data_IF_859344572822
#
_entry.id   IF_859344572822
#
_cell.length_a   1.000
_cell.length_b   1.000
_cell.length_c   1.000
_cell.angle_alpha   90.00
_cell.angle_beta   90.00
_cell.angle_gamma   90.00
#
_symmetry.space_group_name_H-M   'P 1'
#
loop_
_entity.id
_entity.type
_entity.pdbx_description
1 polymer ?
#
# COMPACT_ATOMS: atom_id res chain seq x y z
N UNK A 1 10.92 -8.91 -26.32
CA UNK A 1 9.72 -8.77 -25.58
C UNK A 1 9.83 -8.75 -24.58
N UNK A 2 9.26 -7.81 -23.53
CA UNK A 2 9.41 -7.99 -21.52
C UNK A 2 6.95 -7.80 -21.87
N UNK A 3 7.19 -8.59 -21.11
CA UNK A 3 5.07 -8.68 -21.01
C UNK A 3 5.57 -9.18 -19.37
N UNK A 4 4.16 -9.22 -19.03
CA UNK A 4 3.04 -8.97 -17.97
C UNK A 4 2.08 -9.55 -18.27
N UNK A 5 1.61 -10.21 -17.10
CA UNK A 5 0.40 -10.65 -17.75
C UNK A 5 -0.64 -9.98 -15.80
N UNK A 6 -1.97 -9.74 -16.08
CA UNK A 6 -2.93 -9.66 -15.00
C UNK A 6 -2.51 -10.70 -13.66
N UNK A 7 -2.39 -10.13 -12.71
CA UNK A 7 -3.21 -11.53 -11.71
C UNK A 7 -4.09 -11.04 -11.01
N UNK A 8 -4.89 -12.17 -10.25
CA UNK A 8 -6.20 -12.41 -9.81
C UNK A 8 -6.22 -11.51 -8.60
N UNK A 9 -6.92 -11.04 -8.11
CA UNK A 9 -7.18 -9.82 -6.73
C UNK A 9 -5.70 -8.79 -6.61
N UNK A 10 -5.10 -8.83 -7.73
CA UNK A 10 -4.86 -7.49 -7.63
C UNK A 10 -5.53 -6.24 -8.36
N UNK A 11 -5.25 -4.69 -7.58
CA UNK A 11 -5.95 -3.73 -7.24
C UNK A 11 -5.12 -2.90 -8.07
N UNK A 12 -5.51 -1.61 -8.70
CA UNK A 12 -5.17 -0.99 -9.28
C UNK A 12 -3.55 -0.18 -9.30
N UNK A 13 -3.94 -0.21 -8.18
CA UNK A 13 -2.24 0.29 -7.73
C UNK A 13 -1.07 -1.18 -7.92
N UNK A 14 -1.76 -2.12 -7.57
CA UNK A 14 -0.37 -3.01 -7.77
C UNK A 14 0.03 -3.67 -9.29
N UNK A 15 -1.46 -3.12 -10.17
CA UNK A 15 -1.26 -3.38 -11.64
C UNK A 15 -0.10 -2.18 -12.14
N UNK A 16 -0.74 -1.02 -11.36
CA UNK A 16 0.25 -0.13 -12.29
C UNK A 16 1.99 -0.44 -12.01
N UNK A 17 2.40 -0.92 -10.64
CA UNK A 17 3.42 -1.07 -10.33
C UNK A 17 3.87 -2.37 -11.54
N UNK A 18 3.36 -3.10 -11.89
CA UNK A 18 3.70 -3.85 -12.75
C UNK A 18 3.73 -3.80 -14.56
N UNK A 19 3.02 -2.82 -14.90
CA UNK A 19 2.63 -1.57 -15.87
C UNK A 19 4.11 -0.83 -16.04
N UNK A 20 4.27 0.10 -15.18
CA UNK A 20 5.23 0.71 -15.09
C UNK A 20 6.99 0.01 -15.10
N UNK A 21 7.11 -0.53 -14.00
CA UNK A 21 7.82 -1.83 -14.08
C UNK A 21 8.74 -2.15 -15.23
N UNK A 22 7.94 -3.29 -16.02
CA UNK A 22 7.90 -3.91 -16.83
C UNK A 22 8.55 -2.94 -17.94
N UNK A 23 7.49 -1.88 -18.35
CA UNK A 23 7.48 -0.77 -19.27
C UNK A 23 9.26 -0.17 -19.55
N UNK A 24 9.02 0.25 -17.70
CA UNK A 24 11.16 1.25 -18.00
C UNK A 24 11.91 -0.37 -18.18
N UNK A 25 12.09 -1.14 -17.66
CA UNK A 25 12.80 -1.78 -18.21
C UNK A 25 12.93 -2.46 -19.75
N UNK A 26 11.88 -2.73 -20.14
CA UNK A 26 11.86 -2.84 -21.73
C UNK A 26 12.56 -1.57 -22.23
N UNK A 27 12.22 -0.57 -22.36
CA UNK A 27 12.36 0.72 -22.65
C UNK A 27 13.92 0.97 -22.36
N UNK A 28 14.82 0.49 -20.91
CA UNK A 28 16.19 0.48 -20.97
C UNK A 28 16.81 -0.52 -21.69
N UNK A 29 15.88 -1.57 -22.19
CA UNK A 29 16.60 -2.81 -22.79
C UNK A 29 16.71 -2.36 -24.05
N UNK A 30 16.00 -1.56 -25.10
CA UNK A 30 15.16 -1.69 -26.18
C UNK A 30 14.18 -2.89 -26.54
N UNK A 31 13.68 -3.18 -25.98
CA UNK A 31 12.76 -4.20 -26.03
C UNK A 31 11.61 -3.74 -26.07
N UNK A 32 10.59 -4.55 -26.95
CA UNK A 32 9.30 -4.51 -27.25
C UNK A 32 8.44 -4.81 -25.67
N UNK A 33 7.43 -4.16 -25.40
CA UNK A 33 6.51 -4.46 -23.93
C UNK A 33 5.48 -4.65 -24.79
N UNK A 34 4.55 -5.37 -24.05
CA UNK A 34 3.30 -6.20 -24.15
C UNK A 34 2.47 -6.20 -22.67
N UNK A 35 1.72 -5.81 -22.69
CA UNK A 35 0.44 -6.32 -21.36
C UNK A 35 -0.95 -7.54 -21.64
N UNK A 36 -0.10 -8.75 -21.17
CA UNK A 36 -1.39 -9.89 -21.80
C UNK A 36 -2.61 -9.84 -20.88
N UNK A 37 -3.41 -10.18 -22.02
CA UNK A 37 -4.88 -9.78 -21.57
C UNK A 37 -5.57 -8.63 -20.93
N UNK A 38 -4.90 -7.26 -22.12
CA UNK A 38 -4.83 -6.03 -22.00
C UNK A 38 -6.73 -5.78 -20.87
N UNK A 39 -7.44 -6.37 -21.71
CA UNK A 39 -9.36 -6.19 -21.24
C UNK A 39 -9.20 -6.93 -19.93
N UNK A 40 -8.17 -7.32 -19.37
CA UNK A 40 -8.35 -7.88 -17.83
C UNK A 40 -7.58 -6.52 -17.20
N UNK A 41 -6.38 -6.49 -17.53
CA UNK A 41 -5.97 -5.38 -17.04
C UNK A 41 -7.07 -3.72 -16.20
N UNK A 42 -6.49 -3.94 -15.00
CA UNK A 42 -7.45 -3.14 -14.23
C UNK A 42 -8.91 -3.30 -14.23
N UNK A 43 -9.99 -4.40 -14.72
CA UNK A 43 -11.09 -5.33 -14.67
C UNK A 43 -10.60 -6.21 -13.68
N UNK A 44 -10.51 -5.73 -12.53
CA UNK A 44 -11.07 -7.22 -11.34
C UNK A 44 -11.77 -6.60 -10.82
N UNK A 45 -11.55 -7.69 -9.07
CA UNK A 45 -12.66 -7.66 -8.42
C UNK A 45 -12.44 -6.10 -7.53
N UNK A 46 -10.97 -5.19 -7.57
CA UNK A 46 -10.82 -4.07 -7.01
C UNK A 46 -11.09 -3.18 -7.84
N UNK A 47 -11.20 -2.82 -9.16
CA UNK A 47 -11.13 -2.21 -9.77
C UNK A 47 -12.44 -2.63 -11.54
N UNK A 48 -13.58 -2.20 -11.01
CA UNK A 48 -14.64 -2.32 -12.02
C UNK A 48 -14.94 -1.68 -12.97
N UNK A 49 -13.29 -0.89 -13.47
CA UNK A 49 -14.28 -0.24 -14.42
C UNK A 49 -13.04 0.28 -15.80
N UNK A 50 -12.23 -0.63 -15.26
CA UNK A 50 -10.94 -0.28 -16.30
C UNK A 50 -10.05 0.77 -16.19
N UNK A 51 -9.06 1.35 -16.86
CA UNK A 51 -8.40 2.21 -17.31
C UNK A 51 -8.53 3.67 -17.83
N UNK A 52 -10.22 3.83 -17.85
CA UNK A 52 -11.28 4.63 -18.97
C UNK A 52 -10.76 5.88 -18.31
N UNK A 53 -9.65 6.46 -17.29
CA UNK A 53 -9.43 7.94 -17.23
C UNK A 53 -8.01 7.60 -17.32
N UNK A 54 -7.36 6.91 -17.88
CA UNK A 54 -6.10 6.95 -18.34
C UNK A 54 -5.76 6.12 -19.96
N UNK A 55 -4.73 6.81 -20.54
CA UNK A 55 -5.00 6.36 -22.21
C UNK A 55 -3.42 5.38 -21.99
N UNK A 56 -3.41 4.23 -21.41
CA UNK A 56 -2.47 3.65 -21.11
C UNK A 56 -1.99 2.68 -22.39
N UNK A 57 -0.60 2.44 -22.70
CA UNK A 57 -0.29 2.07 -24.07
C UNK A 57 0.40 0.61 -23.60
N UNK A 58 -0.69 -0.38 -23.75
CA UNK A 58 -0.44 -1.60 -23.52
C UNK A 58 0.54 -2.44 -24.47
N UNK A 59 1.53 -1.72 -24.86
CA UNK A 59 2.05 -2.14 -25.76
C UNK A 59 1.83 -3.18 -27.17
N UNK A 60 2.50 -3.85 -27.53
CA UNK A 60 2.39 -5.03 -28.72
C UNK A 60 1.40 -6.02 -28.42
N UNK A 61 0.47 -6.68 -28.88
CA UNK A 61 -0.27 -7.48 -28.78
C UNK A 61 0.88 -8.73 -28.60
N UNK A 62 0.67 -10.26 -27.42
CA UNK A 62 1.17 -10.84 -27.16
C UNK A 62 0.49 -12.29 -26.53
N UNK A 63 0.93 -13.10 -26.75
CA UNK A 63 -0.07 -14.68 -26.27
C UNK A 63 1.38 -15.15 -25.33
N UNK A 64 1.02 -15.64 -24.09
CA UNK A 64 2.17 -16.33 -23.38
C UNK A 64 2.95 -17.59 -24.39
N UNK A 65 2.97 -18.22 -25.46
CA UNK A 65 3.47 -19.05 -25.79
C UNK A 65 4.56 -18.31 -26.72
N UNK A 66 4.18 -16.72 -27.10
CA UNK A 66 5.42 -16.16 -27.30
C UNK A 66 6.83 -15.92 -26.26
N UNK A 67 6.44 -16.27 -25.35
CA UNK A 67 8.06 -16.19 -23.90
C UNK A 67 8.51 -17.38 -23.77
N UNK A 68 9.57 -16.75 -23.70
CA UNK A 68 10.51 -18.39 -24.20
C UNK A 68 11.07 -18.70 -22.11
N UNK A 69 10.64 -17.86 -21.39
CA UNK A 69 11.10 -17.19 -20.34
C UNK A 69 10.43 -16.88 -19.16
N UNK A 70 10.31 -17.35 -18.40
CA UNK A 70 9.07 -16.45 -16.87
C UNK A 70 10.32 -16.15 -15.63
N UNK A 71 10.22 -14.90 -15.81
CA UNK A 71 11.03 -14.40 -14.52
C UNK A 71 9.79 -14.09 -13.10
N UNK A 72 10.44 -15.06 -11.88
CA UNK A 72 10.03 -14.26 -10.86
C UNK A 72 10.67 -13.60 -10.05
N UNK A 73 10.27 -12.71 -9.07
CA UNK A 73 10.57 -11.84 -8.95
C UNK A 73 11.42 -12.44 -6.54
N UNK A 74 12.74 -12.34 -6.78
CA UNK A 74 12.95 -12.95 -5.47
C UNK A 74 11.99 -12.80 -3.97
N UNK A 75 11.55 -13.15 -3.90
CA UNK A 75 10.35 -13.36 -2.72
C UNK A 75 11.25 -13.53 -1.62
N UNK A 76 11.17 -12.60 -0.44
CA UNK A 76 12.12 -12.64 0.91
C UNK A 76 11.07 -12.20 2.07
N UNK A 77 10.81 -14.03 2.43
CA UNK A 77 9.61 -13.74 2.86
C UNK A 77 10.45 -14.00 4.80
N UNK A 78 9.22 -13.43 5.47
CA UNK A 78 9.58 -13.70 7.08
C UNK A 78 8.57 -14.99 7.69
N UNK A 79 8.72 -15.46 9.01
CA UNK A 79 7.32 -16.38 9.60
C UNK A 79 7.77 -15.94 11.07
N UNK A 80 6.93 -14.58 11.24
CA UNK A 80 6.90 -14.12 12.55
C UNK A 80 5.65 -15.19 13.43
N UNK A 81 5.13 -15.50 12.82
CA UNK A 81 4.03 -15.89 13.87
C UNK A 81 2.89 -14.99 14.33
N UNK A 82 2.87 -13.77 13.96
CA UNK A 82 1.83 -12.69 14.24
C UNK A 82 0.55 -13.09 13.58
N UNK A 83 -0.07 -13.62 12.94
CA UNK A 83 -1.06 -14.33 12.57
C UNK A 83 -0.81 -16.07 11.78
N UNK A 84 -2.29 -16.53 11.51
CA UNK A 84 -2.10 -17.80 10.92
C UNK A 84 -1.78 -17.28 9.13
N UNK A 85 -2.41 -16.30 8.63
CA UNK A 85 -1.50 -16.22 7.72
C UNK A 85 -0.08 -16.10 7.07
N UNK A 86 0.52 -15.07 8.27
CA UNK A 86 1.80 -15.37 8.34
C UNK A 86 2.86 -16.15 8.73
N UNK A 87 2.07 -17.29 9.38
CA UNK A 87 2.29 -18.84 9.60
C UNK A 87 2.62 -19.38 7.95
N UNK A 88 1.69 -19.36 7.31
CA UNK A 88 1.62 -20.09 6.41
C UNK A 88 2.16 -19.78 5.33
N UNK A 89 1.70 -17.83 4.67
CA UNK A 89 2.64 -17.43 3.91
C UNK A 89 4.10 -16.62 4.09
N UNK A 90 3.97 -16.34 5.13
CA UNK A 90 5.06 -15.13 5.90
C UNK A 90 4.50 -14.01 5.09
N UNK A 91 5.75 -13.33 5.47
CA UNK A 91 5.61 -11.55 5.48
C UNK A 91 6.74 -11.16 4.54
N UNK A 92 6.64 -10.45 3.54
CA UNK A 92 7.20 -9.76 2.28
C UNK A 92 8.51 -8.51 3.15
N UNK A 93 9.59 -9.17 3.22
CA UNK A 93 10.80 -8.18 3.85
C UNK A 93 11.80 -7.86 2.57
N UNK A 94 10.78 -8.21 1.43
CA UNK A 94 11.98 -8.25 -0.18
C UNK A 94 12.68 -6.99 -0.16
N UNK A 95 13.59 -6.50 -1.21
CA UNK A 95 14.21 -5.69 -1.52
C UNK A 95 14.21 -5.32 -3.16
N UNK A 96 14.38 -4.62 -3.93
CA UNK A 96 14.76 -4.36 -5.09
C UNK A 96 15.83 -5.64 -5.84
N UNK A 97 14.79 -6.88 -6.68
CA UNK A 97 15.63 -7.85 -7.24
C UNK A 97 16.14 -7.38 -8.60
N UNK A 98 17.69 -7.34 -8.53
CA UNK A 98 18.53 -6.78 -9.58
C UNK A 98 18.61 -7.80 -10.12
N UNK A 99 18.82 -8.94 -10.37
CA UNK A 99 17.88 -9.89 -11.32
C UNK A 99 16.98 -9.52 -12.47
N UNK A 100 16.33 -8.44 -12.24
CA UNK A 100 15.33 -8.13 -12.93
C UNK A 100 15.99 -7.21 -14.14
N UNK A 101 17.27 -6.51 -13.66
CA UNK A 101 17.63 -5.44 -14.78
C UNK A 101 18.43 -6.23 -15.46
N UNK A 102 18.90 -8.21 -15.14
CA UNK A 102 19.62 -8.84 -16.18
C UNK A 102 18.60 -9.64 -17.09
N UNK A 103 17.44 -9.29 -17.03
CA UNK A 103 16.63 -10.59 -17.94
C UNK A 103 16.46 -10.13 -19.33
N UNK A 104 16.48 -11.06 -19.81
CA UNK A 104 16.28 -11.55 -21.41
C UNK A 104 14.97 -11.22 -21.91
N UNK A 105 15.53 -10.50 -23.42
CA UNK A 105 13.94 -10.61 -24.36
C UNK A 105 13.35 -11.79 -24.56
N UNK A 106 12.17 -11.44 -24.80
CA UNK A 106 11.03 -13.07 -24.89
C UNK A 106 11.18 -13.14 -23.27
N UNK A 107 11.04 -12.59 -22.14
CA UNK A 107 10.83 -12.87 -20.74
C UNK A 107 8.97 -12.65 -20.44
N UNK A 108 8.64 -13.12 -19.47
CA UNK A 108 7.26 -12.92 -19.10
C UNK A 108 7.46 -12.72 -17.40
N UNK A 109 7.34 -11.47 -16.79
CA UNK A 109 7.50 -11.31 -15.39
C UNK A 109 6.72 -11.46 -14.23
N UNK A 110 6.84 -11.54 -13.23
CA UNK A 110 5.57 -12.19 -12.00
C UNK A 110 6.50 -11.42 -11.17
N UNK A 111 5.80 -10.94 -10.28
CA UNK A 111 6.46 -10.66 -8.70
C UNK A 111 5.36 -9.56 -8.45
N UNK A 112 6.13 -8.61 -7.36
CA UNK A 112 5.50 -7.75 -6.51
C UNK A 112 5.98 -6.37 -7.90
N UNK A 113 6.74 -5.90 -7.63
CA UNK A 113 7.28 -5.36 -8.94
C UNK A 113 7.85 -3.80 -7.84
N UNK A 114 7.38 -3.82 -6.80
CA UNK A 114 6.70 -2.19 -6.50
C UNK A 114 8.08 -1.67 -6.09
N UNK A 115 9.56 -1.95 -6.26
CA UNK A 115 10.98 -0.78 -5.73
C UNK A 115 11.11 -0.15 -6.52
N UNK A 116 11.03 1.28 -6.22
CA UNK A 116 11.39 2.36 -6.88
C UNK A 116 12.85 2.06 -7.64
N UNK A 117 13.52 1.41 -6.90
CA UNK A 117 14.59 1.50 -8.06
C UNK A 117 14.51 1.02 -9.99
N UNK A 118 13.75 0.23 -9.57
CA UNK A 118 13.12 -0.26 -11.27
C UNK A 118 12.67 0.84 -11.98
N UNK A 119 12.10 1.89 -11.55
CA UNK A 119 11.18 2.71 -12.67
C UNK A 119 11.59 4.30 -12.20
N UNK A 120 12.76 4.14 -10.98
CA UNK A 120 13.14 6.24 -10.82
C UNK A 120 13.73 6.79 -11.26
N UNK A 121 14.07 6.42 -12.64
CA UNK A 121 15.11 7.21 -13.44
C UNK A 121 13.53 7.49 -14.91
N UNK A 122 12.75 7.11 -14.47
CA UNK A 122 11.72 7.68 -15.85
C UNK A 122 10.73 7.95 -15.23
N UNK A 123 10.89 9.22 -14.67
CA UNK A 123 9.69 9.50 -13.41
C UNK A 123 9.18 10.53 -14.38
N UNK A 124 9.58 11.15 -15.20
CA UNK A 124 9.19 12.41 -15.98
C UNK A 124 8.15 11.61 -17.35
N UNK A 125 8.85 10.20 -17.59
CA UNK A 125 8.27 9.31 -18.84
C UNK A 125 7.04 8.90 -18.37
N UNK A 126 7.36 8.31 -17.08
CA UNK A 126 5.83 7.69 -16.33
C UNK A 126 4.69 8.79 -16.07
N UNK A 127 4.95 9.90 -15.42
CA UNK A 127 3.61 10.98 -15.29
C UNK A 127 3.41 11.09 -16.62
N UNK A 128 4.01 11.57 -17.72
CA UNK A 128 3.25 11.43 -19.34
C UNK A 128 2.24 10.00 -19.61
N UNK A 129 3.08 8.71 -18.97
CA UNK A 129 2.06 7.37 -19.21
C UNK A 129 1.29 7.54 -18.05
N UNK A 130 1.01 7.51 -17.13
CA UNK A 130 -0.11 7.98 -16.18
C UNK A 130 -1.11 9.33 -16.51
N UNK A 131 -1.09 9.40 -16.77
CA UNK A 131 -1.41 11.22 -17.02
C UNK A 131 -3.54 10.70 -17.12
N UNK A 132 -3.54 11.35 -15.74
CA UNK A 132 -4.83 11.40 -16.04
C UNK A 132 -6.16 12.27 -17.12
N UNK A 133 -6.55 12.15 -18.29
CA UNK A 133 -7.27 12.51 -18.88
C UNK A 133 -7.89 14.13 -18.26
N UNK A 134 -8.23 15.12 -18.76
CA UNK A 134 -8.53 16.40 -18.32
C UNK A 134 -9.88 16.18 -18.19
N UNK A 135 -10.94 15.67 -18.25
CA UNK A 135 -12.27 15.66 -17.66
C UNK A 135 -12.53 15.06 -16.29
N UNK A 136 -11.24 14.04 -16.13
CA UNK A 136 -11.31 13.26 -15.06
C UNK A 136 -10.29 14.26 -13.75
N UNK A 137 -9.48 14.79 -14.10
CA UNK A 137 -8.57 15.71 -13.22
C UNK A 137 -9.21 16.56 -12.48
N UNK A 138 -9.61 15.82 -11.48
CA UNK A 138 -10.28 16.58 -9.99
C UNK A 138 -9.77 17.42 -9.10
N UNK A 139 -9.55 18.85 -9.69
CA UNK A 139 -8.47 19.80 -8.89
C UNK A 139 -9.48 20.94 -7.55
N UNK A 140 -10.87 20.34 -7.15
CA UNK A 140 -11.43 20.82 -6.33
C UNK A 140 -11.08 21.03 -5.08
N UNK A 141 -9.90 20.04 -4.78
CA UNK A 141 -9.54 19.33 -3.46
C UNK A 141 -8.22 19.74 -2.99
N UNK A 142 -7.79 20.86 -4.25
CA UNK A 142 -6.60 21.35 -3.74
C UNK A 142 -6.13 22.64 -3.66
N UNK A 143 -6.33 22.14 -2.18
CA UNK A 143 -6.29 23.63 -1.04
C UNK A 143 -4.59 23.74 -0.54
N UNK A 144 -4.57 24.45 0.56
CA UNK A 144 -3.37 24.83 0.95
C UNK A 144 -3.47 24.23 2.34
N UNK A 145 -4.84 24.45 2.93
CA UNK A 145 -5.25 23.99 4.47
C UNK A 145 -6.06 22.51 4.28
N UNK A 146 -6.02 21.51 3.10
CA UNK A 146 -6.48 20.63 3.68
C UNK A 146 -5.48 19.73 2.84
N UNK A 147 -5.95 18.36 4.53
CA UNK A 147 -4.81 17.12 4.15
C UNK A 147 -6.03 16.02 4.07
N UNK A 148 -5.85 15.43 2.64
CA UNK A 148 -6.73 14.03 2.13
C UNK A 148 -6.02 12.49 3.07
N UNK A 149 -7.02 12.29 3.38
CA UNK A 149 -6.59 10.61 4.60
C UNK A 149 -6.93 9.80 3.30
N UNK A 150 -5.86 9.34 3.04
CA UNK A 150 -6.17 7.92 2.23
C UNK A 150 -6.99 6.70 3.15
N UNK A 151 -7.71 6.26 3.36
CA UNK A 151 -8.28 5.21 4.77
C UNK A 151 -9.02 4.06 3.75
N UNK A 152 -7.91 2.99 3.72
CA UNK A 152 -8.49 1.69 3.50
C UNK A 152 -9.12 1.06 4.75
N UNK A 153 -10.42 0.76 4.23
CA UNK A 153 -11.46 -0.15 5.28
C UNK A 153 -11.86 -1.61 4.65
N UNK A 154 -12.70 -1.89 4.44
CA UNK A 154 -13.37 -3.17 3.94
C UNK A 154 -12.27 -4.41 4.20
N UNK A 155 -11.60 -4.53 2.98
CA UNK A 155 -10.89 -5.97 2.92
C UNK A 155 -9.87 -6.14 4.04
N UNK A 156 -9.26 -4.67 4.59
CA UNK A 156 -8.15 -4.60 5.65
C UNK A 156 -8.44 -4.63 6.75
N UNK A 157 -9.97 -4.92 7.14
CA UNK A 157 -10.40 -4.48 8.66
C UNK A 157 -10.56 -5.98 9.38
N UNK A 158 -10.36 -7.15 8.34
CA UNK A 158 -9.89 -8.74 8.58
C UNK A 158 -8.57 -8.54 9.25
N UNK A 159 -7.75 -8.02 8.55
CA UNK A 159 -6.02 -8.01 9.19
C UNK A 159 -5.49 -6.84 9.95
N UNK A 160 -5.52 -7.03 11.22
CA UNK A 160 -4.67 -6.33 12.35
C UNK A 160 -3.38 -5.75 11.69
N UNK A 161 -2.38 -6.17 10.86
CA UNK A 161 -1.50 -6.17 9.99
C UNK A 161 -1.61 -4.87 9.05
N UNK A 162 -2.44 -5.20 8.54
CA UNK A 162 -2.97 -4.09 6.89
C UNK A 162 -4.28 -2.86 7.81
N UNK A 163 -4.82 -3.16 8.80
CA UNK A 163 -5.77 -1.76 9.08
C UNK A 163 -5.20 -1.35 9.99
N UNK A 164 -4.92 -0.26 9.84
CA UNK A 164 -4.47 1.30 10.82
C UNK A 164 -5.26 0.99 11.93
N UNK A 165 -4.84 1.64 13.12
CA UNK A 165 -5.73 1.86 14.67
C UNK A 165 -5.84 3.22 14.01
N UNK A 166 -6.69 3.44 14.66
CA UNK A 166 -7.48 4.57 14.98
C UNK A 166 -6.16 5.98 15.58
N UNK A 167 -5.42 5.56 16.30
CA UNK A 167 -4.07 5.96 16.82
C UNK A 167 -3.59 6.93 15.90
N UNK A 168 -3.10 5.97 14.64
CA UNK A 168 -2.56 6.63 13.53
C UNK A 168 -2.93 7.46 13.26
N UNK A 169 -4.00 7.76 12.69
CA UNK A 169 -4.88 8.86 12.17
C UNK A 169 -4.68 9.85 13.02
N UNK A 170 -5.34 9.54 14.01
CA UNK A 170 -5.14 11.11 15.68
C UNK A 170 -4.04 11.52 15.33
N UNK A 171 -2.60 10.43 15.49
CA UNK A 171 -1.43 11.44 15.77
C UNK A 171 -0.91 12.05 14.09
N UNK A 172 -1.33 11.45 12.95
CA UNK A 172 -0.72 12.13 11.35
C UNK A 172 -2.19 13.38 11.59
N UNK A 173 -3.20 13.25 12.06
CA UNK A 173 -4.06 14.68 11.90
C UNK A 173 -2.96 15.62 12.97
N UNK A 174 -2.81 15.33 13.88
CA UNK A 174 -1.64 16.35 14.83
C UNK A 174 -0.37 16.53 14.25
N UNK A 175 -0.11 15.78 13.08
CA UNK A 175 1.26 15.94 12.64
C UNK A 175 0.99 17.36 11.23
N UNK A 176 -0.27 16.62 11.02
CA UNK A 176 -0.48 18.04 9.92
C UNK A 176 -0.71 19.26 10.47
N UNK A 177 -1.41 19.44 11.52
CA UNK A 177 -1.75 20.54 12.58
C UNK A 177 -0.20 21.22 12.56
N UNK A 178 0.59 20.87 13.16
CA UNK A 178 1.74 21.25 13.22
C UNK A 178 2.55 21.53 11.53
N UNK A 179 2.34 21.73 10.21
CA UNK A 179 2.94 22.38 9.40
C UNK A 179 1.90 23.61 8.96
N UNK A 180 0.74 23.49 9.04
CA UNK A 180 -0.60 23.90 9.33
C UNK A 180 -1.71 24.26 10.06
N UNK A 181 -1.55 25.29 11.24
CA UNK A 181 -3.06 24.84 12.24
C UNK A 181 -4.21 25.02 11.96
N UNK A 182 -4.96 25.40 11.08
CA UNK A 182 -6.30 25.74 10.09
C UNK A 182 -6.37 24.32 9.33
N UNK A 183 -5.37 23.57 9.70
CA UNK A 183 -5.39 22.11 8.62
C UNK A 183 -6.83 21.81 8.65
N UNK A 184 -7.63 21.07 7.75
CA UNK A 184 -8.70 21.10 7.57
C UNK A 184 -8.45 19.10 6.90
N UNK A 185 -9.45 18.33 6.75
CA UNK A 185 -9.21 16.76 6.97
C UNK A 185 -10.48 16.90 5.97
N UNK A 186 -10.37 15.66 5.42
CA UNK A 186 -11.19 14.78 4.06
C UNK A 186 -10.74 13.46 4.03
N UNK A 187 -11.35 12.84 4.08
CA UNK A 187 -11.21 11.29 3.78
C UNK A 187 -12.02 10.64 2.63
N UNK A 188 -10.62 10.19 1.87
CA UNK A 188 -11.04 8.95 0.85
C UNK A 188 -11.37 7.41 1.47
N UNK A 189 -11.98 6.90 0.84
CA UNK A 189 -12.14 5.48 1.46
C UNK A 189 -13.18 4.32 0.30
N UNK A 190 -12.81 3.24 0.90
CA UNK A 190 -13.69 2.65 0.20
C UNK A 190 -14.59 2.23 1.19
N UNK A 191 -15.02 2.34 1.98
CA UNK A 191 -16.55 2.52 2.62
C UNK A 191 -16.69 3.30 3.87
N UNK A 192 -17.57 4.41 3.44
CA UNK A 192 -18.06 5.70 3.64
C UNK A 192 -18.18 5.29 5.52
N UNK A 193 -19.21 4.02 5.37
CA UNK A 193 -19.84 3.82 6.52
C UNK A 193 -18.88 3.79 8.01
N UNK A 194 -18.13 2.58 7.68
CA UNK A 194 -17.00 2.31 8.34
C UNK A 194 -16.19 3.48 9.08
N UNK A 195 -15.35 4.32 8.08
CA UNK A 195 -14.84 5.42 8.10
C UNK A 195 -15.50 6.44 8.73
N UNK A 196 -16.62 6.96 9.06
CA UNK A 196 -17.72 8.00 9.60
C UNK A 196 -17.79 7.10 11.17
N UNK A 197 -17.63 6.11 11.21
CA UNK A 197 -17.75 5.31 12.41
C UNK A 197 -16.41 5.18 13.05
N UNK A 198 -15.49 5.09 12.04
CA UNK A 198 -13.84 5.13 12.65
C UNK A 198 -13.34 6.39 13.40
N UNK A 199 -13.36 7.45 12.23
CA UNK A 199 -13.24 9.02 12.53
C UNK A 199 -14.17 9.85 12.42
N UNK A 200 -15.39 9.57 13.29
CA UNK A 200 -16.23 10.84 13.48
C UNK A 200 -16.21 12.27 13.35
N UNK A 201 -16.78 12.72 12.08
CA UNK A 201 -16.97 14.22 12.36
C UNK A 201 -15.78 14.64 10.99
N UNK A 202 -15.08 14.06 10.44
CA UNK A 202 -14.11 14.13 9.59
C UNK A 202 -15.11 13.68 8.17
N UNK A 203 -15.27 14.32 7.41
CA UNK A 203 -15.93 14.22 5.86
C UNK A 203 -15.13 13.09 5.08
N UNK A 204 -16.26 12.39 4.61
CA UNK A 204 -15.66 10.80 3.84
C UNK A 204 -16.16 10.93 2.88
N UNK A 205 -15.68 10.43 1.82
CA UNK A 205 -16.32 10.15 0.27
C UNK A 205 -15.36 9.01 0.15
N UNK A 206 -16.42 7.94 -0.97
CA UNK A 206 -16.22 7.30 -1.80
C UNK A 206 -16.76 7.54 -3.35
N UNK A 207 -15.94 8.37 -4.11
CA UNK A 207 -16.17 8.73 -5.78
C UNK A 207 -16.13 7.35 -6.24
N UNK A 208 -15.94 7.81 -8.12
CA UNK A 208 -15.65 6.56 -8.62
C UNK A 208 -14.09 6.78 -8.64
N UNK A 209 -13.23 5.59 -9.32
CA UNK A 209 -12.33 4.97 -9.11
C UNK A 209 -11.55 6.49 -9.68
N UNK A 210 -11.65 7.22 -10.46
CA UNK A 210 -10.85 8.25 -11.39
C UNK A 210 -10.96 9.75 -10.42
N UNK A 211 -11.92 9.78 -10.01
CA UNK A 211 -11.97 10.99 -9.13
C UNK A 211 -11.03 10.55 -7.53
N UNK A 212 -11.26 9.31 -7.24
CA UNK A 212 -10.60 8.88 -5.81
C UNK A 212 -8.91 9.00 -6.66
N UNK A 213 -8.64 8.86 -7.29
CA UNK A 213 -7.13 8.54 -8.23
C UNK A 213 -6.92 10.15 -8.18
N UNK A 214 -7.33 11.49 -9.25
CA UNK A 214 -7.05 12.33 -8.84
C UNK A 214 -7.13 12.93 -7.55
N UNK A 215 -8.35 13.19 -6.94
CA UNK A 215 -7.90 13.70 -5.84
C UNK A 215 -7.00 13.54 -4.92
N UNK A 216 -6.35 12.38 -4.82
CA UNK A 216 -4.87 12.03 -4.52
C UNK A 216 -3.62 12.80 -5.10
N UNK A 217 -3.53 12.78 -6.35
CA UNK A 217 -3.04 13.00 -7.48
C UNK A 217 -2.80 14.65 -6.89
N UNK A 218 -3.81 15.23 -6.71
CA UNK A 218 -4.10 16.90 -6.42
C UNK A 218 -3.98 16.92 -5.33
N UNK A 219 -3.86 16.35 -4.38
CA UNK A 219 -3.74 16.72 -3.19
C UNK A 219 -2.56 17.77 -2.55
N UNK A 220 -2.16 18.55 -1.84
CA UNK A 220 -1.05 18.84 -0.74
C UNK A 220 -0.66 18.15 -0.61
N UNK A 221 -1.34 18.01 0.39
CA UNK A 221 -0.60 17.23 1.81
C UNK A 221 -1.96 15.85 2.41
N UNK A 222 -1.37 14.77 2.18
CA UNK A 222 -1.61 12.94 2.08
C UNK A 222 -1.24 12.42 3.89
N UNK A 223 -2.45 11.76 4.20
CA UNK A 223 -1.82 10.91 5.28
C UNK A 223 -2.38 9.57 4.99
N UNK A 224 -1.11 8.88 4.74
CA UNK A 224 -2.08 7.93 3.74
C UNK A 224 -1.95 6.61 4.57
N UNK A 225 -2.74 5.52 3.99
CA UNK A 225 -2.93 4.06 4.58
C UNK A 225 -1.50 3.15 3.95
N UNK A 226 -1.14 1.79 4.14
CA UNK A 226 -0.55 1.15 3.42
C UNK A 226 -0.42 0.32 2.18
N UNK A 227 -1.38 1.15 1.41
CA UNK A 227 -2.02 0.88 -0.09
C UNK A 227 -1.32 1.31 -1.02
N UNK A 228 -1.01 0.17 -2.27
CA UNK A 228 -0.53 0.56 -3.37
C UNK A 228 -1.17 1.43 -4.02
N UNK A 229 -2.37 2.03 -3.69
CA UNK A 229 -3.16 2.91 -4.94
C UNK A 229 -2.85 3.65 -4.75
N UNK A 230 -2.47 4.47 -3.45
CA UNK A 230 -2.13 5.65 -3.20
C UNK A 230 -0.68 6.20 -3.55
N UNK A 231 0.33 5.52 -4.40
CA UNK A 231 1.50 5.65 -4.55
C UNK A 231 1.93 6.88 -6.06
N UNK A 232 1.03 5.85 -7.23
CA UNK A 232 1.07 6.32 -8.64
C UNK A 232 0.08 8.03 -8.51
N UNK A 233 -0.78 8.26 -7.69
CA UNK A 233 -1.30 9.52 -7.48
C UNK A 233 -0.28 10.29 -6.84
N UNK A 234 0.16 10.24 -5.69
CA UNK A 234 1.55 10.79 -5.20
C UNK A 234 2.82 11.13 -5.76
N UNK A 235 3.21 9.91 -6.67
CA UNK A 235 4.38 9.60 -7.22
C UNK A 235 4.31 10.67 -8.60
N UNK A 236 3.32 10.47 -9.60
CA UNK A 236 3.32 11.66 -10.84
C UNK A 236 2.34 12.77 -10.05
N UNK A 237 2.72 13.38 -9.10
CA UNK A 237 1.70 14.48 -8.61
C UNK A 237 2.75 15.77 -8.94
N UNK A 238 2.49 17.09 -9.38
CA UNK A 238 2.65 17.95 -9.14
C UNK A 238 2.64 18.79 -7.76
N UNK A 239 2.17 18.92 -7.39
CA UNK A 239 1.29 19.66 -6.26
C UNK A 239 1.25 19.33 -4.92
N UNK A 240 1.49 17.44 -4.63
CA UNK A 240 2.18 17.48 -2.96
C UNK A 240 3.01 17.94 -2.70
N UNK A 241 3.19 18.71 -1.54
CA UNK A 241 4.01 19.03 -0.90
C UNK A 241 4.42 18.49 0.54
N UNK A 242 3.67 17.25 1.16
CA UNK A 242 4.12 16.57 2.74
C UNK A 242 3.12 15.39 2.22
N UNK A 243 3.93 14.20 2.60
CA UNK A 243 3.32 12.96 2.05
C UNK A 243 3.57 12.34 3.66
N UNK A 244 2.93 11.83 4.82
CA UNK A 244 2.94 10.97 6.07
C UNK A 244 2.66 9.79 5.30
N UNK A 245 2.85 8.71 5.61
CA UNK A 245 2.99 6.91 5.42
C UNK A 245 3.03 6.38 7.04
N UNK A 246 2.59 5.46 7.03
CA UNK A 246 2.74 4.20 8.18
C UNK A 246 4.06 3.52 8.19
N UNK A 247 5.11 4.22 8.90
CA UNK A 247 6.10 3.38 9.18
C UNK A 247 6.29 2.12 9.34
N UNK A 248 7.16 1.07 8.40
CA UNK A 248 6.53 -0.40 8.69
C UNK A 248 5.82 -0.80 8.10
N UNK A 249 4.89 0.07 7.25
CA UNK A 249 3.93 -0.32 6.12
C UNK A 249 3.16 -1.58 6.53
N UNK A 250 2.74 -2.34 5.94
CA UNK A 250 2.08 -2.97 6.27
C UNK A 250 2.14 -4.40 7.50
N UNK A 251 3.08 -3.82 8.84
CA UNK A 251 3.39 -4.48 10.20
C UNK A 251 3.19 -3.09 10.90
N UNK A 252 2.62 -1.94 10.91
CA UNK A 252 2.85 -0.53 11.67
C UNK A 252 2.25 -1.32 12.67
N UNK A 253 1.08 -1.74 13.01
CA UNK A 253 0.47 -2.69 14.50
C UNK A 253 1.31 -3.35 14.76
N UNK A 254 1.75 -4.34 14.30
CA UNK A 254 2.43 -5.89 15.13
C UNK A 254 3.55 -6.20 15.06
N UNK A 255 4.21 -5.07 13.97
CA UNK A 255 5.98 -5.30 14.31
C UNK A 255 6.08 -4.83 15.15
N UNK A 256 7.92 -5.70 15.73
CA UNK A 256 8.50 -4.84 16.43
C UNK A 256 9.18 -3.60 16.24
N UNK A 257 8.80 -3.07 14.79
CA UNK A 257 9.44 -1.63 14.54
C UNK A 257 10.19 -1.79 13.45
N UNK A 258 10.64 -2.87 12.73
CA UNK A 258 11.81 -2.94 11.88
C UNK A 258 11.53 -4.08 10.69
N UNK A 259 10.24 -4.85 10.73
CA UNK A 259 10.14 -5.03 9.88
C UNK A 259 9.88 -4.98 8.61
N UNK A 260 9.91 -3.74 7.62
CA UNK A 260 9.91 -3.24 6.54
C UNK A 260 10.23 -3.75 5.41
N UNK A 261 9.58 -3.95 4.51
CA UNK A 261 10.03 -4.26 2.60
C UNK A 261 11.04 -2.67 2.44
N UNK A 262 12.35 -2.88 1.87
CA UNK A 262 12.82 -1.15 1.25
C UNK A 262 11.92 -1.37 0.26
N UNK A 263 11.45 -2.07 -0.56
CA UNK A 263 10.35 -1.85 -1.49
C UNK A 263 9.13 -0.95 -1.30
N UNK A 264 8.79 -0.42 0.15
CA UNK A 264 7.94 0.07 0.94
C UNK A 264 8.01 1.51 1.29
N UNK A 265 9.74 1.74 0.98
CA UNK A 265 10.16 3.31 1.78
C UNK A 265 10.15 3.92 0.54
N UNK A 266 9.52 4.39 0.10
CA UNK A 266 9.44 5.49 -0.95
C UNK A 266 9.98 6.96 -0.75
N UNK A 267 10.68 7.37 -1.78
CA UNK A 267 11.69 8.74 -1.77
C UNK A 267 11.00 9.86 -1.54
N UNK A 268 11.23 10.69 -0.41
CA UNK A 268 10.29 12.41 -0.39
C UNK A 268 8.76 11.56 0.53
N UNK A 269 8.92 10.72 0.62
CA UNK A 269 7.77 10.49 1.71
C UNK A 269 8.27 10.84 3.46
N UNK A 270 7.79 10.75 4.21
CA UNK A 270 7.86 10.84 5.21
C UNK A 270 7.31 9.74 6.22
N UNK A 271 7.46 8.78 7.46
CA UNK A 271 6.95 7.61 7.99
C UNK A 271 6.77 8.39 9.81
N UNK A 272 5.55 7.17 9.85
CA UNK A 272 5.42 8.09 10.98
C UNK A 272 4.91 6.66 11.76
N UNK A 273 5.89 6.14 12.98
CA UNK A 273 5.75 5.03 13.50
C UNK A 273 4.54 5.25 14.69
N UNK A 274 4.52 4.37 15.18
CA UNK A 274 3.58 3.77 16.99
C UNK A 274 3.59 4.96 17.61
N UNK A 275 4.16 5.38 17.85
CA UNK A 275 4.55 6.47 19.18
C UNK A 275 4.49 7.75 18.29
N UNK A 276 3.92 8.04 17.36
CA UNK A 276 3.53 9.40 16.43
C UNK A 276 4.71 10.20 16.06
N UNK A 277 6.12 9.76 16.35
CA UNK A 277 7.44 10.30 15.67
C UNK A 277 7.29 10.08 14.05
N UNK A 278 8.22 11.14 13.75
CA UNK A 278 7.93 11.06 12.15
C UNK A 278 9.30 10.61 12.03
N UNK A 279 9.65 9.90 10.59
CA UNK A 279 10.96 10.05 9.96
C UNK A 279 11.22 10.14 8.77
N UNK A 280 12.01 10.62 8.39
CA UNK A 280 12.17 10.87 6.60
C UNK A 280 12.68 9.45 6.15
N UNK A 281 12.35 8.94 4.70
CA UNK A 281 12.53 7.95 4.10
C UNK A 281 14.13 7.32 3.93
N UNK A 282 15.50 8.50 4.14
CA UNK A 282 16.51 7.71 4.11
C UNK A 282 17.13 7.47 5.34
N UNK A 283 16.30 7.77 7.00
CA UNK A 283 16.48 7.51 8.19
C UNK A 283 15.73 6.07 8.36
N UNK A 284 14.58 6.38 7.30
CA UNK A 284 14.11 4.58 7.40
C UNK A 284 14.79 3.83 6.83
N UNK A 285 15.34 3.93 5.57
CA UNK A 285 16.27 3.12 5.04
C UNK A 285 17.75 2.85 5.88
N UNK A 286 18.23 3.81 6.59
CA UNK A 286 19.55 3.32 7.66
C UNK A 286 19.09 2.77 8.77
N UNK A 287 18.08 2.59 9.21
CA UNK A 287 17.81 1.88 10.46
C UNK A 287 16.69 0.95 9.83
N UNK A 288 16.73 0.21 8.90
CA UNK A 288 16.32 -1.32 8.73
C UNK A 288 17.93 -1.53 8.20
N UNK A 289 18.42 -1.04 7.75
CA UNK A 289 20.13 -1.41 6.81
C UNK A 289 20.85 -1.60 8.54
N UNK A 290 20.77 -1.06 9.31
CA UNK A 290 21.40 -1.39 10.51
C UNK A 290 20.50 -2.59 11.62
N UNK A 291 19.28 -2.57 11.81
CA UNK A 291 18.59 -3.52 12.48
C UNK A 291 19.02 -5.11 10.89
N UNK A 292 18.71 -4.91 9.95
CA UNK A 292 19.26 -6.04 9.58
C UNK A 292 20.71 -6.95 9.68
N UNK A 293 21.36 -5.86 9.58
CA UNK A 293 22.86 -6.43 9.82
C UNK A 293 23.03 -6.85 11.49
N UNK A 294 21.88 -6.68 12.90
CA UNK A 294 21.99 -7.24 13.81
C UNK A 294 21.52 -7.75 14.23
N UNK A 295 20.04 -8.15 13.65
CA UNK A 295 18.73 -9.04 13.48
C UNK A 295 19.25 -10.34 13.41
N UNK A 296 19.01 -11.26 14.37
CA UNK A 296 19.04 -12.49 14.60
C UNK A 296 17.63 -13.06 13.57
N UNK A 297 16.53 -12.45 13.29
CA UNK A 297 15.34 -12.22 12.91
C UNK A 297 15.58 -12.57 11.29
N UNK A 298 16.55 -11.69 10.88
CA UNK A 298 16.87 -11.88 9.58
C UNK A 298 17.57 -12.86 9.15
N UNK A 299 18.57 -13.42 9.74
CA UNK A 299 19.24 -15.00 9.69
C UNK A 299 18.22 -16.18 9.21
N UNK A 300 17.11 -15.73 9.33
CA UNK A 300 15.89 -17.02 9.40
C UNK A 300 14.74 -16.65 8.38
N UNK A 301 14.81 -15.77 7.85
CA UNK A 301 14.16 -15.39 5.95
C UNK A 301 14.15 -16.37 5.75
N UNK A 302 13.28 -16.68 4.84
CA UNK A 302 12.68 -17.55 4.31
C UNK A 302 12.91 -18.96 5.04
N UNK A 303 12.86 -19.03 6.41
CA UNK A 303 13.35 -20.53 6.98
C UNK A 303 11.81 -20.50 7.46
N UNK A 304 11.08 -21.51 6.82
CA UNK A 304 9.59 -22.08 7.59
C UNK A 304 9.55 -22.84 9.07
N UNK A 305 9.05 -22.27 10.03
CA UNK A 305 8.99 -22.95 11.38
C UNK A 305 8.36 -24.24 11.09
N UNK A 306 8.75 -25.05 11.63
CA UNK A 306 8.59 -26.81 11.57
C UNK A 306 8.39 -27.26 12.99
N UNK A 307 7.81 -28.22 13.00
CA UNK A 307 7.88 -29.53 14.45
C UNK A 307 7.33 -28.60 15.48
N UNK A 308 7.78 -28.46 17.15
CA UNK A 308 7.53 -28.00 18.15
C UNK A 308 7.39 -26.90 18.33
N UNK A 309 8.21 -25.98 17.62
CA UNK A 309 8.49 -24.45 17.58
C UNK A 309 6.93 -23.98 16.15
N UNK A 310 6.61 -24.48 15.41
CA UNK A 310 5.18 -24.73 14.68
C UNK A 310 4.06 -24.54 15.54
N UNK A 311 4.53 -25.33 16.62
CA UNK A 311 2.91 -25.64 17.43
C UNK A 311 3.09 -24.22 18.63
N UNK A 312 4.02 -24.05 19.13
CA UNK A 312 3.97 -22.66 19.70
C UNK A 312 3.73 -21.65 18.95
N UNK A 313 4.30 -20.84 17.84
CA UNK A 313 4.33 -20.38 17.00
C UNK A 313 2.40 -20.25 16.56
N UNK A 314 1.71 -21.37 16.32
CA UNK A 314 0.27 -21.04 16.13
C UNK A 314 -0.04 -20.88 17.15
N UNK A 315 0.05 -21.22 18.58
CA UNK A 315 -1.08 -21.26 19.95
C UNK A 315 -0.73 -19.86 19.81
N UNK A 316 0.31 -19.29 19.84
CA UNK A 316 1.16 -18.06 20.23
C UNK A 316 0.11 -16.57 19.07
N UNK A 317 -0.17 -17.25 18.09
CA UNK A 317 -0.93 -16.34 16.89
C UNK A 317 -2.71 -16.98 16.94
N UNK A 318 -3.10 -18.12 17.67
CA UNK A 318 -4.34 -17.96 18.34
C UNK A 318 -4.83 -17.29 19.63
N UNK A 319 -3.48 -16.77 20.73
CA UNK A 319 -3.96 -16.21 21.30
C UNK A 319 -3.98 -14.16 21.24
N UNK A 320 -3.13 -14.24 20.25
CA UNK A 320 -3.33 -12.45 19.81
C UNK A 320 -4.36 -12.66 18.46
N UNK A 321 -4.80 -13.90 18.03
CA UNK A 321 -6.07 -13.46 17.30
C UNK A 321 -7.72 -13.98 18.37
N UNK A 322 -7.48 -14.64 19.58
CA UNK A 322 -8.30 -14.60 20.62
C UNK A 322 -8.39 -13.04 21.42
N UNK A 323 -7.10 -12.61 21.70
CA UNK A 323 -7.22 -11.31 22.77
C UNK A 323 -7.54 -10.13 21.59
N UNK A 324 -7.57 -10.05 20.33
CA UNK A 324 -7.90 -9.36 18.94
C UNK A 324 -9.53 -9.22 19.40
N UNK A 325 -10.08 -10.43 19.31
CA UNK A 325 -11.35 -10.66 19.10
C UNK A 325 -12.46 -10.38 20.48
N UNK A 326 -11.78 -10.80 21.35
CA UNK A 326 -12.47 -10.52 22.78
C UNK A 326 -12.40 -9.30 23.23
N UNK A 327 -11.35 -8.36 22.54
CA UNK A 327 -11.27 -6.61 22.72
C UNK A 327 -12.09 -6.27 21.54
N UNK A 328 -12.75 -6.35 20.90
CA UNK A 328 -13.85 -6.51 19.76
C UNK A 328 -15.38 -6.31 20.47
N UNK A 329 -15.16 -7.53 21.14
CA UNK A 329 -16.31 -7.81 21.76
C UNK A 329 -16.94 -6.99 23.04
N UNK A 330 -15.47 -6.68 24.06
CA UNK A 330 -15.88 -5.56 25.47
C UNK A 330 -16.16 -4.26 24.18
N UNK A 331 -15.32 -4.15 23.34
CA UNK A 331 -15.71 -2.27 22.62
C UNK A 331 -17.12 -2.35 22.74
N UNK A 332 -17.26 -3.45 21.96
CA UNK A 332 -19.25 -3.25 21.41
C UNK A 332 -19.90 -3.36 22.37
N UNK A 333 -19.82 -4.22 23.66
CA UNK A 333 -20.62 -4.28 24.64
C UNK A 333 -20.52 -3.14 25.48
N UNK A 334 -19.61 -2.19 25.58
CA UNK A 334 -19.54 -0.97 26.61
C UNK A 334 -19.75 -0.15 25.39
N UNK A 335 -19.48 0.20 24.18
CA UNK A 335 -20.50 0.82 23.44
C UNK A 335 -22.30 1.21 23.38
N UNK A 336 -22.50 -0.48 24.00
CA UNK A 336 -24.11 -0.63 24.06
C UNK A 336 -24.46 -0.10 25.09
N UNK A 337 -23.69 -0.13 26.15
CA UNK A 337 -23.77 0.02 27.53
C UNK A 337 -23.70 2.03 27.56
N UNK A 338 -23.14 2.57 27.01
CA UNK A 338 -22.87 4.19 26.63
C UNK A 338 -24.01 4.51 26.01
N UNK A 339 -24.57 3.98 25.26
CA UNK A 339 -25.94 4.40 24.19
C UNK A 339 -27.59 4.23 24.95
N UNK A 340 -27.54 3.17 26.22
CA UNK A 340 -27.92 3.12 27.16
C UNK A 340 -28.58 3.73 28.05
N UNK A 341 -27.27 4.06 28.35
CA UNK A 341 -27.19 5.09 30.00
C UNK A 341 -27.20 6.21 29.18
N UNK A 342 -26.84 7.04 28.33
CA UNK A 342 -27.39 8.44 27.18
C UNK A 342 -28.79 8.71 26.72
N UNK A 343 -29.45 7.18 26.35
CA UNK A 343 -31.07 7.07 26.44
C UNK A 343 -31.61 7.61 27.38
N UNK A 344 -31.19 7.13 28.71
CA UNK A 344 -31.89 6.63 30.60
C UNK A 344 -31.59 8.48 30.74
N UNK A 345 -30.58 9.37 30.08
CA UNK A 345 -30.68 11.05 30.56
C UNK A 345 -31.21 11.47 29.95
N UNK A 346 -32.13 11.22 28.68
CA UNK A 346 -32.77 12.25 28.08
C UNK A 346 -34.28 12.01 28.36
N UNK A 347 -34.50 11.01 29.29
CA UNK A 347 -36.03 10.75 29.55
C UNK A 347 -36.56 11.18 30.84
#
# INVERSE_FOLDING_TARGET
>A
MLGIETQEGFGLGNQLFFYVTARCIAQDKGYQFSVLDPEHFANNMHSDCGLYFMDLDMGVPSKREDYRRIYHEKETRLFAGNSSHDLTHGVYVTDADRRLFEVEDGTLLYGNLQAEEYFISHKEEIKEWLKVKPEYDCREYSRDNLCILHLRCSDYMGSPELYLRKRYWLQGMRQMRKINPDMQFMIITNDVGEANKFLPGIPAYNFDLAKDYSILKNARYLLLANSSFAYFPAFTSDTVQYILAPKYWARHNVSDGYWASEQNIYRGWHYMDRKGRVFTDEACREELAAYRKRSRKYAEVNKRPAGVRLQFMKLRAWYIYKKAYLGKIGRGVARRVKKLTHAANIG
#
